data_IF_932898108306
#
_entry.id   IF_932898108306
#
_cell.length_a   1.000
_cell.length_b   1.000
_cell.length_c   1.000
_cell.angle_alpha   90.00
_cell.angle_beta   90.00
_cell.angle_gamma   90.00
#
_symmetry.space_group_name_H-M   'P 1'
#
loop_
_entity.id
_entity.type
_entity.pdbx_description
1 polymer ?
#
# COMPACT_ATOMS: atom_id res chain seq x y z
N UNK A 1 4.07 6.91 9.00
CA UNK A 1 5.37 6.73 9.59
C UNK A 1 6.73 6.11 8.50
N UNK A 2 6.42 5.20 7.53
CA UNK A 2 7.75 5.27 6.80
C UNK A 2 7.69 6.60 5.86
N UNK A 3 6.65 7.08 5.14
CA UNK A 3 7.03 7.79 4.33
C UNK A 3 7.70 9.20 4.53
N UNK A 4 7.07 9.37 6.12
CA UNK A 4 7.36 10.80 7.16
C UNK A 4 9.54 10.61 6.93
N UNK A 5 10.07 9.31 6.95
CA UNK A 5 11.60 9.12 7.46
C UNK A 5 12.22 9.36 5.72
N UNK A 6 10.77 8.76 4.47
CA UNK A 6 11.69 9.46 3.77
C UNK A 6 11.50 10.75 2.65
N UNK A 7 10.84 11.33 3.28
CA UNK A 7 10.33 12.48 2.90
C UNK A 7 11.13 13.69 3.77
N UNK A 8 11.43 13.14 5.26
CA UNK A 8 12.51 13.91 5.67
C UNK A 8 14.32 13.80 5.09
N UNK A 9 14.18 12.58 4.18
CA UNK A 9 15.81 12.38 3.99
C UNK A 9 15.56 13.34 2.69
N UNK A 10 15.01 13.21 1.65
CA UNK A 10 14.22 14.15 0.50
C UNK A 10 14.20 15.54 1.20
N UNK A 11 14.40 16.12 2.38
CA UNK A 11 14.20 17.68 2.64
C UNK A 11 12.55 18.09 2.31
N UNK A 12 11.22 17.12 1.67
CA UNK A 12 10.37 17.19 1.85
C UNK A 12 9.72 18.79 2.60
N UNK A 13 9.14 19.72 1.50
CA UNK A 13 8.24 20.63 2.65
C UNK A 13 7.17 20.11 3.56
N UNK A 14 6.39 20.91 4.69
CA UNK A 14 5.21 20.65 4.76
C UNK A 14 3.85 20.13 4.28
N UNK A 15 3.73 20.98 3.13
CA UNK A 15 2.95 20.34 2.56
C UNK A 15 2.56 19.14 1.33
N UNK A 16 4.61 18.42 1.19
CA UNK A 16 4.70 17.29 0.80
C UNK A 16 4.59 16.37 1.36
N UNK A 17 5.00 16.59 2.95
CA UNK A 17 4.49 15.63 4.16
C UNK A 17 3.24 15.67 4.16
N UNK A 18 2.39 16.62 4.72
CA UNK A 18 1.40 16.53 4.77
C UNK A 18 0.41 15.31 3.08
N UNK A 19 0.63 15.90 2.14
CA UNK A 19 -0.19 15.19 1.15
C UNK A 19 0.52 14.03 1.15
N UNK A 20 1.86 13.39 1.38
CA UNK A 20 1.77 12.26 1.63
C UNK A 20 1.31 11.30 2.40
N UNK A 21 1.07 11.97 3.89
CA UNK A 21 0.49 11.42 4.83
C UNK A 21 -1.10 11.02 4.97
N UNK A 22 -1.82 12.13 3.29
CA UNK A 22 -2.80 12.20 3.71
C UNK A 22 -3.44 10.91 2.55
N UNK A 23 -2.29 10.55 1.50
CA UNK A 23 -2.97 9.37 0.51
C UNK A 23 -2.32 8.36 1.21
N UNK A 24 -1.51 8.19 2.22
CA UNK A 24 -1.87 6.85 2.59
C UNK A 24 -2.76 6.54 4.01
N UNK A 25 -2.98 7.87 4.84
CA UNK A 25 -4.71 7.99 5.35
C UNK A 25 -6.04 7.35 4.76
N UNK A 26 -5.38 7.88 3.18
CA UNK A 26 -7.22 7.39 2.35
C UNK A 26 -7.05 6.29 1.60
N UNK A 27 -5.61 5.82 1.64
CA UNK A 27 -5.34 4.37 1.04
C UNK A 27 -5.94 3.52 1.98
N UNK A 28 -4.96 3.48 3.43
CA UNK A 28 -5.34 2.60 4.32
C UNK A 28 -6.88 2.62 4.76
N UNK A 29 -7.83 3.99 5.06
CA UNK A 29 -9.40 3.88 5.08
C UNK A 29 -9.78 3.37 4.32
N UNK A 30 -9.77 3.75 3.06
CA UNK A 30 -10.19 3.14 1.99
C UNK A 30 -10.38 1.51 1.32
N UNK A 31 -9.24 1.11 1.74
CA UNK A 31 -8.94 -0.53 1.74
C UNK A 31 -9.81 -1.19 3.28
N UNK A 32 -9.61 -0.50 4.05
CA UNK A 32 -10.30 -0.77 5.71
C UNK A 32 -11.79 -1.05 4.90
N UNK A 33 -12.74 0.22 4.09
CA UNK A 33 -14.10 0.29 3.96
C UNK A 33 -13.84 -1.69 2.79
N UNK A 34 -13.17 -1.69 1.72
CA UNK A 34 -13.29 -2.71 0.76
C UNK A 34 -13.23 -3.68 1.79
N UNK A 35 -12.41 -3.95 2.95
CA UNK A 35 -12.64 -5.70 3.81
C UNK A 35 -13.34 -5.28 4.53
N UNK A 36 -14.11 -4.27 5.01
CA UNK A 36 -15.70 -4.32 5.77
C UNK A 36 -17.06 -4.12 5.08
N UNK A 37 -16.68 -4.45 3.53
CA UNK A 37 -17.89 -4.28 2.78
C UNK A 37 -18.78 -5.59 2.32
N UNK A 38 -18.32 -6.65 3.25
CA UNK A 38 -18.80 -7.80 3.07
C UNK A 38 -20.37 -7.64 4.57
N UNK A 39 -21.29 -8.56 4.16
CA UNK A 39 -22.38 -8.42 5.13
C UNK A 39 -24.00 -9.14 4.41
N UNK A 40 -23.68 -9.49 2.98
CA UNK A 40 -24.47 -10.39 2.59
C UNK A 40 -25.85 -8.77 2.21
N UNK A 41 -25.74 -7.95 2.13
CA UNK A 41 -26.79 -6.62 2.02
C UNK A 41 -25.51 -5.85 0.15
N UNK A 42 -26.79 -6.02 -0.61
CA UNK A 42 -26.96 -5.12 -2.04
C UNK A 42 -26.80 -3.86 -1.56
N UNK A 43 -26.02 -2.40 -1.74
CA UNK A 43 -26.66 -1.50 -1.88
C UNK A 43 -26.09 -1.02 -3.06
N UNK A 44 -27.05 -0.11 -3.74
CA UNK A 44 -27.00 0.36 -4.88
C UNK A 44 -27.06 -0.88 -6.29
N UNK A 45 -27.55 -2.27 -6.06
CA UNK A 45 -27.68 -2.77 -6.96
C UNK A 45 -26.33 -3.88 -6.74
N UNK A 46 -25.36 -3.20 -6.42
CA UNK A 46 -23.77 -4.00 -6.23
C UNK A 46 -23.45 -5.29 -5.16
N UNK A 47 -23.20 -6.20 -5.40
CA UNK A 47 -23.05 -6.96 -4.26
C UNK A 47 -22.14 -7.08 -4.13
N UNK A 48 -21.80 -7.78 -2.63
CA UNK A 48 -20.55 -7.94 -1.77
C UNK A 48 -18.88 -7.77 -2.76
N UNK A 49 -19.09 -8.88 -3.13
CA UNK A 49 -17.98 -8.73 -4.68
C UNK A 49 -17.20 -7.45 -5.01
N UNK A 50 -18.62 -7.14 -6.15
CA UNK A 50 -18.15 -5.80 -6.69
C UNK A 50 -17.85 -4.47 -6.01
N UNK A 51 -18.71 -4.57 -4.39
CA UNK A 51 -18.36 -3.21 -3.80
C UNK A 51 -16.90 -3.31 -3.27
N UNK A 52 -16.56 -4.20 -2.94
CA UNK A 52 -14.86 -4.65 -2.16
C UNK A 52 -13.90 -4.60 -3.18
N UNK A 53 -14.25 -4.93 -4.22
CA UNK A 53 -13.28 -4.36 -5.73
C UNK A 53 -13.36 -3.02 -6.46
N UNK A 54 -14.69 -2.48 -5.75
CA UNK A 54 -14.59 -0.76 -6.42
C UNK A 54 -13.62 0.09 -5.42
N UNK A 55 -13.87 -0.41 -3.89
CA UNK A 55 -13.28 0.32 -3.04
C UNK A 55 -11.50 -0.02 -2.85
N UNK A 56 -11.10 -1.62 -3.01
CA UNK A 56 -9.84 -2.05 -3.53
C UNK A 56 -8.91 -1.26 -4.66
N UNK A 57 -9.99 -1.07 -5.24
CA UNK A 57 -9.33 0.25 -6.96
C UNK A 57 -9.58 1.33 -6.31
N UNK A 58 -10.11 1.97 -5.37
CA UNK A 58 -10.06 3.41 -5.15
C UNK A 58 -8.81 3.05 -4.08
N UNK A 59 -8.11 2.65 -3.46
CA UNK A 59 -7.38 2.30 -2.42
C UNK A 59 -6.34 2.23 -3.34
N UNK A 60 -5.85 1.25 -3.94
CA UNK A 60 -4.91 0.94 -5.03
C UNK A 60 -4.86 2.33 -5.76
N UNK A 61 -5.67 3.07 -6.25
CA UNK A 61 -5.67 4.29 -7.04
C UNK A 61 -4.64 5.51 -6.11
N UNK A 62 -5.09 6.10 -4.62
CA UNK A 62 -4.60 6.12 -3.97
C UNK A 62 -2.67 6.36 -3.52
N UNK A 63 -2.57 4.74 -3.56
CA UNK A 63 -1.15 4.07 -3.97
C UNK A 63 -0.63 4.54 -4.83
N UNK A 64 -1.17 4.48 -6.10
CA UNK A 64 -0.69 4.98 -7.49
C UNK A 64 -0.14 6.11 -7.26
N UNK A 65 -1.22 7.48 -6.90
CA UNK A 65 -0.76 8.72 -6.80
C UNK A 65 -0.11 9.22 -5.73
N UNK A 66 0.29 8.05 -4.45
CA UNK A 66 1.41 8.09 -3.51
C UNK A 66 2.77 7.60 -4.71
N UNK A 67 2.67 6.22 -4.95
CA UNK A 67 3.87 6.10 -5.72
C UNK A 67 4.43 7.14 -7.14
N UNK A 68 3.50 8.16 -7.46
CA UNK A 68 3.96 8.86 -8.70
C UNK A 68 4.69 10.27 -7.77
N UNK A 69 4.09 10.36 -6.46
CA UNK A 69 4.77 11.51 -6.00
C UNK A 69 6.19 11.35 -5.49
N UNK A 70 6.27 10.17 -4.93
CA UNK A 70 7.34 9.15 -4.75
C UNK A 70 8.56 9.40 -5.74
N UNK A 71 8.26 8.80 -6.69
CA UNK A 71 9.03 8.67 -8.19
C UNK A 71 9.41 9.83 -8.57
N UNK A 72 8.41 10.92 -8.82
CA UNK A 72 8.89 12.07 -9.18
C UNK A 72 9.71 12.99 -8.37
N UNK A 73 8.21 13.92 -7.32
CA UNK A 73 8.36 15.11 -7.40
C UNK A 73 9.60 14.97 -5.57
N UNK A 74 9.68 13.49 -5.29
CA UNK A 74 10.98 13.92 -3.84
C UNK A 74 11.95 12.67 -4.29
N UNK A 75 11.84 12.34 -5.81
CA UNK A 75 13.15 11.19 -6.44
C UNK A 75 13.85 12.82 -6.49
N UNK A 76 13.33 13.40 -7.61
CA UNK A 76 14.28 14.80 -7.53
C UNK A 76 15.18 15.75 -6.56
N UNK A 77 14.47 15.76 -5.77
CA UNK A 77 14.87 16.75 -4.53
C UNK A 77 15.76 15.83 -3.68
N UNK A 78 15.73 14.39 -3.85
CA UNK A 78 16.77 13.94 -3.15
C UNK A 78 17.74 13.95 -3.80
N UNK A 79 17.78 13.75 -5.40
CA UNK A 79 18.96 14.20 -6.44
C UNK A 79 19.90 15.18 -6.28
N UNK A 80 18.91 16.50 -5.95
CA UNK A 80 19.86 17.89 -5.58
C UNK A 80 20.70 18.00 -4.28
N UNK A 81 20.20 17.30 -3.49
CA UNK A 81 20.69 16.97 -2.11
C UNK A 81 22.36 16.27 -2.46
N UNK A 82 22.86 15.45 -3.56
CA UNK A 82 23.44 14.96 -3.76
C UNK A 82 23.77 13.52 -4.36
N UNK A 83 24.48 12.92 -4.54
CA UNK A 83 24.95 11.45 -5.15
C UNK A 83 24.39 10.59 -4.32
N UNK A 84 24.81 10.66 -3.44
CA UNK A 84 24.85 9.92 -1.80
C UNK A 84 23.47 9.74 -0.93
N UNK A 85 22.70 10.65 -0.75
CA UNK A 85 21.62 10.90 -0.64
C UNK A 85 20.00 10.45 -1.62
N UNK A 86 20.47 10.89 -3.02
CA UNK A 86 20.11 10.46 -4.00
C UNK A 86 20.15 8.88 -4.27
N UNK A 87 21.20 7.97 -4.10
CA UNK A 87 20.82 6.86 -3.53
C UNK A 87 20.57 6.28 -2.83
N UNK A 88 20.85 6.65 -1.38
CA UNK A 88 20.09 6.45 -0.25
C UNK A 88 18.56 6.70 -0.32
N UNK A 89 18.53 7.25 -0.88
CA UNK A 89 16.72 7.52 -1.63
C UNK A 89 16.15 6.41 -2.15
N UNK A 90 16.65 6.52 -3.22
CA UNK A 90 16.00 6.19 -4.14
C UNK A 90 16.40 4.34 -3.73
N UNK A 91 17.07 3.58 -2.86
CA UNK A 91 17.59 2.10 -2.81
C UNK A 91 15.80 2.13 -1.37
N UNK A 92 15.93 3.27 -0.74
CA UNK A 92 14.83 2.81 0.55
C UNK A 92 13.27 3.31 -0.08
N UNK A 93 13.41 3.93 -1.29
CA UNK A 93 11.83 3.77 -1.85
C UNK A 93 11.69 3.01 -2.66
N UNK A 94 12.68 1.96 -3.60
CA UNK A 94 12.32 0.87 -4.24
C UNK A 94 11.94 -0.59 -2.89
N UNK A 95 12.45 -0.25 -2.22
CA UNK A 95 12.40 -1.13 -0.86
C UNK A 95 11.06 -1.31 -0.71
N UNK A 96 10.50 -0.01 -0.16
CA UNK A 96 9.10 0.84 0.03
C UNK A 96 8.48 -0.02 -0.79
N UNK A 97 8.47 0.53 -1.88
CA UNK A 97 7.53 0.63 -3.11
C UNK A 97 7.42 -0.61 -3.56
N UNK A 98 8.53 -1.91 -3.42
CA UNK A 98 8.56 -3.20 -3.97
C UNK A 98 7.15 -4.17 -2.97
N UNK A 99 8.11 -3.74 -1.43
CA UNK A 99 6.63 -4.03 -0.66
C UNK A 99 5.49 -3.90 -0.41
N UNK A 100 5.04 -2.73 -0.81
CA UNK A 100 3.50 -2.37 -0.93
C UNK A 100 3.06 -2.63 -2.25
N UNK A 101 3.18 -2.73 -3.51
CA UNK A 101 2.98 -3.37 -4.42
C UNK A 101 2.23 -4.67 -4.13
N UNK A 102 2.87 -5.55 -3.21
CA UNK A 102 2.30 -6.61 -2.93
C UNK A 102 0.83 -7.04 -2.28
N UNK A 103 1.32 -6.00 -1.21
CA UNK A 103 -0.31 -5.41 -0.24
C UNK A 103 -1.47 -5.60 -1.01
N UNK A 104 -1.69 -5.21 -2.11
CA UNK A 104 -3.55 -5.19 -2.63
C UNK A 104 -3.27 -6.19 -3.54
N UNK A 105 -2.44 -6.75 -4.12
CA UNK A 105 -2.33 -8.17 -4.54
C UNK A 105 -2.23 -9.33 -3.89
N UNK A 106 -2.01 -9.23 -3.02
CA UNK A 106 -1.96 -10.47 -2.04
C UNK A 106 -3.82 -10.58 -1.54
N UNK A 107 -3.78 -9.45 -1.28
CA UNK A 107 -4.93 -9.16 -0.38
C UNK A 107 -5.97 -9.45 -1.47
N UNK A 108 -6.03 -9.18 -2.80
CA UNK A 108 -6.71 -9.47 -4.03
C UNK A 108 -7.05 -11.07 -4.04
N UNK A 109 -5.24 -11.54 -3.74
CA UNK A 109 -5.74 -12.97 -3.98
C UNK A 109 -6.57 -13.85 -2.72
N UNK A 110 -6.40 -13.37 -1.73
CA UNK A 110 -7.11 -13.67 -0.50
C UNK A 110 -7.99 -14.24 -0.19
N UNK A 111 -8.51 -14.25 1.36
CA UNK A 111 -10.21 -14.53 1.61
C UNK A 111 -11.15 -13.65 1.38
N UNK A 112 -10.69 -11.95 1.54
CA UNK A 112 -11.32 -10.45 1.37
C UNK A 112 -11.33 -10.33 0.08
N UNK A 113 -10.63 -11.09 -1.37
CA UNK A 113 -10.79 -10.91 -2.62
C UNK A 113 -11.06 -12.05 -3.65
N UNK A 114 -10.40 -12.75 -4.06
CA UNK A 114 -10.66 -13.88 -5.03
C UNK A 114 -10.60 -15.26 -4.90
N UNK A 115 -10.13 -15.52 -3.31
CA UNK A 115 -9.55 -16.65 -2.67
C UNK A 115 -8.92 -17.58 -3.83
N UNK A 116 -7.45 -16.84 -4.36
CA UNK A 116 -6.74 -17.52 -5.05
C UNK A 116 -5.79 -17.98 -4.94
N UNK A 117 -5.70 -18.16 -3.38
CA UNK A 117 -4.59 -19.04 -2.38
C UNK A 117 -4.65 -20.04 -2.08
N UNK A 118 -3.59 -20.96 -2.07
CA UNK A 118 -4.12 -22.33 -1.79
C UNK A 118 -4.37 -22.74 -0.28
N UNK A 119 -5.10 -23.97 0.20
CA UNK A 119 -5.75 -24.23 1.25
C UNK A 119 -4.45 -25.07 1.76
N UNK A 120 -4.14 -24.60 3.11
CA UNK A 120 -3.04 -25.47 4.21
C UNK A 120 -3.65 -25.76 5.22
N UNK A 121 -3.37 -26.63 5.44
CA UNK A 121 -3.95 -27.48 7.01
C UNK A 121 -5.57 -27.22 7.22
N UNK A 122 -6.83 -27.43 6.39
CA UNK A 122 -7.76 -26.63 6.02
C UNK A 122 -8.32 -25.83 5.96
N UNK A 123 -7.64 -24.38 5.32
CA UNK A 123 -7.82 -23.21 5.52
C UNK A 123 -6.81 -22.41 4.99
N UNK A 124 -7.34 -21.42 4.13
CA UNK A 124 -6.75 -20.34 3.10
C UNK A 124 -5.87 -19.44 4.37
N UNK A 125 -6.64 -19.01 5.49
CA UNK A 125 -6.18 -17.67 6.35
C UNK A 125 -5.03 -18.22 6.91
N UNK A 126 -4.12 -19.59 7.10
CA UNK A 126 -2.93 -19.44 6.95
C UNK A 126 -1.91 -19.12 6.30
N UNK A 127 -1.94 -19.57 5.17
CA UNK A 127 -1.13 -19.04 4.32
C UNK A 127 -0.93 -17.47 3.67
N UNK A 128 -2.11 -17.00 3.74
CA UNK A 128 -2.83 -15.48 3.62
C UNK A 128 -2.00 -14.94 4.90
N UNK A 129 -2.34 -15.24 6.17
CA UNK A 129 -1.41 -14.38 7.16
C UNK A 129 -0.43 -14.69 7.05
N UNK A 130 0.44 -15.47 6.89
CA UNK A 130 1.59 -15.88 6.74
C UNK A 130 2.47 -15.04 6.00
N UNK A 131 2.01 -15.18 4.72
CA UNK A 131 2.29 -14.02 3.84
C UNK A 131 2.69 -12.74 4.10
N UNK A 132 1.49 -11.74 5.06
CA UNK A 132 1.54 -10.60 5.42
C UNK A 132 2.45 -10.63 6.86
N UNK A 133 2.85 -11.39 7.63
CA UNK A 133 3.57 -11.14 7.97
C UNK A 133 4.89 -11.13 7.69
N UNK A 134 4.99 -12.04 6.84
CA UNK A 134 6.82 -11.55 5.89
C UNK A 134 6.52 -10.37 4.87
N UNK A 135 5.46 -10.09 4.96
CA UNK A 135 5.65 -8.65 4.25
C UNK A 135 5.67 -7.38 5.03
N UNK A 136 4.75 -7.52 6.28
CA UNK A 136 5.33 -6.63 7.22
C UNK A 136 6.53 -6.51 8.28
N UNK A 137 7.22 -7.94 8.42
CA UNK A 137 8.60 -7.93 8.47
C UNK A 137 9.72 -6.90 7.84
N UNK A 138 9.23 -7.21 6.84
CA UNK A 138 10.37 -6.60 5.77
C UNK A 138 9.99 -5.58 6.04
N UNK A 139 8.65 -4.73 5.56
CA UNK A 139 8.62 -3.56 5.37
C UNK A 139 9.16 -2.69 6.85
N UNK A 140 9.08 -3.79 7.84
CA UNK A 140 9.39 -2.76 9.24
C UNK A 140 10.85 -2.64 9.52
N UNK A 141 11.46 -3.76 9.28
CA UNK A 141 12.39 -3.83 9.69
C UNK A 141 13.83 -4.25 8.75
N UNK A 142 13.91 -4.63 7.77
CA UNK A 142 14.44 -4.48 6.10
C UNK A 142 15.01 -2.98 5.89
#
# INVERSE_FOLDING_TARGET
LLLIDLGLLARANRNQLTTLVSLDALMIGTGAIATLAGGNFAVAGLDDGARRLIWWGISTGFLLALLYFLFGTLTEQAQELGSDVGAKFAQLRNLIVAVWLVYPVWWLAGTEGLALLPEVSGSVLFVETAGFMVLDLVAKIG
#
